data_IF_648411833683
#
_entry.id   IF_648411833683
#
_cell.length_a   1.000
_cell.length_b   1.000
_cell.length_c   1.000
_cell.angle_alpha   90.00
_cell.angle_beta   90.00
_cell.angle_gamma   90.00
#
_symmetry.space_group_name_H-M   'P 1'
#
loop_
_entity.id
_entity.type
_entity.pdbx_description
1 polymer ?
#
# COMPACT_ATOMS: atom_id res chain seq x y z
N UNK A 1 37.36 43.95 55.91
CA UNK A 1 37.65 43.59 55.06
C UNK A 1 36.86 43.76 53.77
N UNK A 2 37.25 44.46 52.61
CA UNK A 2 36.28 44.99 51.99
C UNK A 2 35.07 44.58 50.97
N UNK A 3 34.07 45.15 51.07
CA UNK A 3 32.90 45.19 49.92
C UNK A 3 33.31 45.45 48.52
N UNK A 4 34.54 45.79 48.40
CA UNK A 4 34.95 46.09 47.48
C UNK A 4 35.54 44.95 46.17
N UNK A 5 36.33 44.20 47.21
CA UNK A 5 36.74 43.13 46.57
C UNK A 5 36.23 42.02 45.98
N UNK A 6 34.45 42.02 46.81
CA UNK A 6 33.82 40.77 46.26
C UNK A 6 33.37 41.55 44.65
N UNK A 7 32.83 42.29 44.59
CA UNK A 7 32.72 43.57 43.29
C UNK A 7 33.94 43.05 42.18
N UNK A 8 34.66 42.98 42.53
CA UNK A 8 36.30 42.95 41.90
C UNK A 8 36.23 41.37 41.10
N UNK A 9 36.01 40.47 42.17
CA UNK A 9 35.77 39.08 41.93
C UNK A 9 34.54 38.52 40.84
N UNK A 10 33.61 39.30 40.91
CA UNK A 10 32.17 39.37 40.13
C UNK A 10 32.17 39.84 38.92
N UNK A 11 33.71 40.96 39.01
CA UNK A 11 33.47 41.82 37.50
C UNK A 11 34.70 41.11 36.36
N UNK A 12 35.36 39.92 37.18
CA UNK A 12 36.57 39.70 36.33
C UNK A 12 36.27 38.08 35.94
N UNK A 13 35.29 37.39 36.26
CA UNK A 13 34.30 36.39 35.19
C UNK A 13 33.84 36.43 34.01
N UNK A 14 33.68 37.68 33.14
CA UNK A 14 33.21 38.30 32.20
C UNK A 14 33.77 38.55 31.25
N UNK A 15 34.70 38.04 30.02
CA UNK A 15 34.47 38.76 29.43
C UNK A 15 35.20 37.28 28.22
N UNK A 16 34.58 36.85 27.72
CA UNK A 16 34.87 36.28 26.52
C UNK A 16 33.27 36.38 25.41
N UNK A 17 33.53 37.11 24.48
CA UNK A 17 32.39 38.02 23.84
C UNK A 17 32.23 36.99 22.33
N UNK A 18 30.73 36.70 22.60
CA UNK A 18 29.97 37.14 20.89
C UNK A 18 28.60 36.78 21.11
N UNK A 19 27.82 38.10 21.02
CA UNK A 19 26.08 38.35 20.41
C UNK A 19 25.07 37.11 21.04
N UNK A 20 23.83 37.53 21.32
CA UNK A 20 22.97 37.02 21.72
C UNK A 20 22.70 36.52 19.95
N UNK A 21 22.53 35.95 19.08
CA UNK A 21 22.66 35.38 18.18
C UNK A 21 20.75 35.33 18.39
N UNK A 22 20.24 36.46 18.58
CA UNK A 22 18.40 35.47 17.76
C UNK A 22 18.48 34.75 16.97
N UNK A 23 18.33 33.36 17.47
CA UNK A 23 17.72 32.35 17.41
C UNK A 23 16.48 32.89 16.75
N UNK A 24 16.26 33.12 15.31
CA UNK A 24 14.93 33.31 14.71
C UNK A 24 14.33 31.90 14.96
N UNK A 25 13.10 32.11 16.11
CA UNK A 25 12.20 31.14 15.64
C UNK A 25 11.46 30.71 14.83
N UNK A 26 11.98 29.33 13.86
CA UNK A 26 11.76 29.29 12.71
C UNK A 26 9.94 29.06 12.85
N UNK A 27 9.22 29.37 11.75
CA UNK A 27 8.08 29.57 11.72
C UNK A 27 7.81 28.04 11.81
N UNK A 28 6.47 27.85 12.73
CA UNK A 28 6.09 26.90 13.70
C UNK A 28 5.18 26.56 12.42
N UNK A 29 5.06 25.65 11.32
CA UNK A 29 4.62 25.38 9.96
C UNK A 29 3.39 25.33 10.28
N UNK A 30 2.24 25.60 10.59
CA UNK A 30 0.60 25.72 10.69
C UNK A 30 0.03 24.46 10.10
N UNK A 31 -0.41 23.75 11.02
CA UNK A 31 -1.39 22.88 10.65
C UNK A 31 -1.59 22.12 9.40
N UNK A 32 -0.90 22.04 8.37
CA UNK A 32 -1.20 21.21 6.98
C UNK A 32 -2.15 20.38 7.23
N UNK A 33 -4.12 20.56 7.35
CA UNK A 33 -4.99 19.98 7.51
C UNK A 33 -4.46 18.64 6.69
N UNK A 34 -4.47 17.40 7.53
CA UNK A 34 -3.70 16.33 7.61
C UNK A 34 -4.93 15.93 6.28
N UNK A 35 -4.46 16.22 5.35
CA UNK A 35 -5.14 15.17 3.72
C UNK A 35 -4.70 13.84 4.43
N UNK A 36 -5.55 12.85 4.94
CA UNK A 36 -5.32 11.42 4.82
C UNK A 36 -4.54 11.22 3.12
N UNK A 37 -3.26 11.04 3.49
CA UNK A 37 -2.48 10.52 2.88
C UNK A 37 -2.68 9.51 2.03
N UNK A 38 -2.54 9.63 0.83
CA UNK A 38 -2.83 8.16 -0.14
C UNK A 38 -2.11 6.97 0.53
N UNK A 39 -0.80 7.14 0.94
CA UNK A 39 -0.34 6.06 2.28
C UNK A 39 -1.11 5.29 3.17
N UNK A 40 -1.98 6.30 4.16
CA UNK A 40 -2.54 5.98 4.83
C UNK A 40 -4.11 5.22 4.48
N UNK A 41 -4.32 5.57 3.57
CA UNK A 41 -5.43 5.00 3.18
C UNK A 41 -5.26 3.84 1.89
N UNK A 42 -4.37 3.86 1.55
CA UNK A 42 -4.21 1.77 1.15
C UNK A 42 -3.54 1.54 2.40
N UNK A 43 -3.01 1.47 3.81
CA UNK A 43 -3.08 0.79 5.02
C UNK A 43 -4.54 0.73 5.51
N UNK A 44 -5.30 1.38 5.78
CA UNK A 44 -6.73 1.43 6.05
C UNK A 44 -7.65 -0.15 5.03
N UNK A 45 -6.98 0.53 3.48
CA UNK A 45 -7.45 -0.36 2.45
C UNK A 45 -7.27 -2.00 2.74
N UNK A 46 -5.52 -1.95 3.21
CA UNK A 46 -4.89 -3.16 3.47
C UNK A 46 -5.34 -3.57 4.67
N UNK A 47 -5.48 -2.91 5.78
CA UNK A 47 -6.73 -3.14 7.08
C UNK A 47 -7.79 -4.05 6.67
N UNK A 48 -8.97 -3.18 6.23
CA UNK A 48 -9.92 -4.19 5.31
C UNK A 48 -9.78 -5.61 4.64
N UNK A 49 -8.93 -5.04 3.75
CA UNK A 49 -8.98 -6.52 2.86
C UNK A 49 -8.55 -7.45 3.47
N UNK A 50 -8.07 -7.81 4.79
CA UNK A 50 -7.17 -8.69 5.82
C UNK A 50 -8.69 -9.18 6.47
N UNK A 51 -9.34 -8.72 6.31
CA UNK A 51 -10.90 -8.63 6.85
C UNK A 51 -12.17 -9.73 6.01
N UNK A 52 -11.58 -9.61 4.98
CA UNK A 52 -12.49 -10.49 3.52
C UNK A 52 -11.87 -12.00 3.57
N UNK A 53 -12.34 -12.91 3.83
CA UNK A 53 -12.06 -14.34 4.09
C UNK A 53 -11.52 -14.81 2.91
N UNK A 54 -10.32 -14.33 2.05
CA UNK A 54 -9.67 -15.10 0.84
C UNK A 54 -9.74 -16.33 0.78
N UNK A 55 -10.38 -16.91 -0.17
CA UNK A 55 -10.43 -18.71 -0.27
C UNK A 55 -8.74 -19.66 -0.43
N UNK A 56 -8.92 -20.42 0.08
CA UNK A 56 -7.40 -21.06 0.51
C UNK A 56 -6.79 -21.52 -1.44
N UNK A 57 -5.40 -21.41 -0.77
CA UNK A 57 -5.01 -21.77 -2.59
C UNK A 57 -5.47 -23.20 -3.11
N UNK A 58 -5.59 -24.20 -1.94
CA UNK A 58 -6.67 -25.11 -2.49
C UNK A 58 -7.87 -25.33 -3.17
N UNK A 59 -8.47 -24.55 -2.42
CA UNK A 59 -9.64 -24.15 -3.41
C UNK A 59 -10.22 -23.28 -4.62
N UNK A 60 -9.20 -22.55 -4.48
CA UNK A 60 -9.13 -22.43 -5.98
C UNK A 60 -8.63 -22.71 -6.98
N UNK A 61 -7.69 -23.53 -7.08
CA UNK A 61 -7.20 -24.50 -7.59
C UNK A 61 -8.48 -25.60 -8.27
N UNK A 62 -8.99 -26.32 -7.26
CA UNK A 62 -9.97 -27.45 -6.92
C UNK A 62 -10.87 -26.99 -7.78
N UNK A 63 -11.73 -25.42 -7.79
CA UNK A 63 -12.82 -24.60 -8.24
C UNK A 63 -12.05 -24.62 -9.68
N UNK A 64 -10.73 -24.16 -10.53
CA UNK A 64 -10.61 -23.61 -11.81
C UNK A 64 -10.53 -25.51 -12.24
N UNK A 65 -9.96 -26.45 -11.63
CA UNK A 65 -9.80 -27.49 -12.14
C UNK A 65 -10.88 -28.24 -12.81
N UNK A 66 -11.94 -28.11 -11.87
CA UNK A 66 -13.44 -28.29 -12.29
C UNK A 66 -13.97 -27.41 -13.21
N UNK A 67 -13.73 -26.35 -13.36
CA UNK A 67 -14.17 -25.67 -14.83
C UNK A 67 -13.21 -26.10 -15.87
N UNK A 68 -11.64 -26.27 -15.74
CA UNK A 68 -11.40 -26.90 -16.87
C UNK A 68 -11.81 -28.35 -17.54
N UNK A 69 -11.99 -28.61 -16.53
CA UNK A 69 -12.48 -30.55 -17.46
C UNK A 69 -14.08 -30.16 -17.62
N UNK A 70 -14.81 -29.19 -17.15
CA UNK A 70 -16.12 -28.41 -17.63
C UNK A 70 -15.85 -28.32 -19.11
N UNK A 71 -15.06 -27.44 -19.48
CA UNK A 71 -14.46 -26.54 -20.82
C UNK A 71 -14.15 -27.87 -21.48
N UNK A 72 -13.32 -28.76 -21.55
CA UNK A 72 -12.63 -29.65 -22.14
C UNK A 72 -13.66 -30.44 -22.56
N UNK A 73 -14.90 -30.97 -21.67
CA UNK A 73 -15.47 -31.88 -21.91
C UNK A 73 -16.65 -31.02 -23.23
N UNK A 74 -17.33 -30.02 -22.67
CA UNK A 74 -18.01 -28.86 -23.35
C UNK A 74 -17.32 -29.09 -25.16
N UNK A 75 -16.42 -28.43 -25.28
CA UNK A 75 -15.40 -28.10 -26.44
C UNK A 75 -15.63 -29.43 -27.29
N UNK A 76 -15.44 -30.77 -26.51
CA UNK A 76 -15.24 -32.04 -27.41
C UNK A 76 -16.31 -32.54 -27.63
N UNK A 77 -18.06 -32.31 -26.94
CA UNK A 77 -19.39 -32.51 -27.64
C UNK A 77 -19.46 -31.22 -28.75
N UNK A 78 -18.96 -30.46 -28.56
CA UNK A 78 -19.29 -29.41 -29.09
C UNK A 78 -18.29 -29.72 -30.90
N UNK A 79 -17.46 -29.61 -30.83
CA UNK A 79 -16.64 -30.52 -31.71
C UNK A 79 -16.84 -32.18 -32.38
N UNK A 80 -17.30 -32.90 -31.44
CA UNK A 80 -18.08 -33.95 -32.38
C UNK A 80 -19.41 -34.42 -32.58
N UNK A 81 -20.52 -32.69 -32.05
CA UNK A 81 -21.23 -32.62 -32.99
C UNK A 81 -20.96 -32.11 -34.46
N UNK A 82 -20.29 -30.80 -34.45
CA UNK A 82 -19.93 -30.29 -35.37
C UNK A 82 -19.25 -31.39 -36.48
N UNK A 83 -18.61 -32.02 -36.38
CA UNK A 83 -17.61 -33.40 -36.87
C UNK A 83 -18.79 -34.09 -38.12
N UNK A 84 -19.95 -34.67 -37.16
CA UNK A 84 -20.74 -34.93 -37.44
C UNK A 84 -21.88 -34.85 -38.20
N UNK A 85 -22.37 -33.53 -37.91
CA UNK A 85 -22.76 -32.58 -38.81
C UNK A 85 -22.85 -32.31 -40.45
N UNK A 86 -21.07 -32.28 -39.92
CA UNK A 86 -20.37 -31.63 -41.41
C UNK A 86 -20.30 -33.16 -42.24
N UNK A 87 -20.25 -34.43 -41.68
CA UNK A 87 -20.13 -35.74 -42.08
C UNK A 87 -21.59 -35.68 -42.58
N UNK A 88 -23.19 -35.69 -42.09
CA UNK A 88 -24.01 -36.35 -41.99
C UNK A 88 -24.66 -34.99 -43.51
N UNK A 89 -24.18 -34.01 -43.49
CA UNK A 89 -24.83 -32.59 -44.38
C UNK A 89 -24.08 -33.39 -45.83
N UNK A 90 -22.28 -33.46 -46.01
CA UNK A 90 -21.82 -34.09 -46.81
C UNK A 90 -22.64 -35.75 -47.91
N UNK A 91 -22.85 -36.46 -46.58
CA UNK A 91 -23.73 -37.98 -46.66
C UNK A 91 -25.22 -37.74 -47.28
N UNK A 92 -25.65 -36.34 -46.90
CA UNK A 92 -27.05 -35.91 -47.63
C UNK A 92 -26.99 -35.40 -49.22
N UNK A 93 -25.97 -34.32 -49.01
CA UNK A 93 -26.27 -33.67 -50.63
C UNK A 93 -24.96 -34.38 -51.76
N UNK A 94 -24.42 -35.85 -51.62
CA UNK A 94 -23.33 -36.75 -52.50
C UNK A 94 -25.02 -37.66 -52.84
#
# INVERSE_FOLDING_TARGET
>A
MNRQTKRMMAKQGSDKPRAPERKAAAPQKEGTRERVGAKQYLSEVKGELKKVAWPTKKEVVNSTLIVLIAVVVMTTLIFGFDYLSGKFVLFLFD
#
